data_IF_940670452779
#
_entry.id   IF_940670452779
#
_cell.length_a   1.000
_cell.length_b   1.000
_cell.length_c   1.000
_cell.angle_alpha   90.00
_cell.angle_beta   90.00
_cell.angle_gamma   90.00
#
_symmetry.space_group_name_H-M   'P 1'
#
loop_
_entity.id
_entity.type
_entity.pdbx_description
1 polymer ?
#
# COMPACT_ATOMS: atom_id res chain seq x y z
N UNK A 1 15.83 -1.24 4.22
CA UNK A 1 15.40 -1.47 5.70
C UNK A 1 14.03 -2.46 5.21
N UNK A 2 13.82 -3.65 6.27
CA UNK A 2 12.54 -4.33 6.05
C UNK A 2 11.77 -4.03 7.47
N UNK A 3 10.15 -3.19 7.67
CA UNK A 3 9.72 -2.71 8.37
C UNK A 3 8.35 -3.57 8.74
N UNK A 4 8.40 -4.78 9.80
CA UNK A 4 7.52 -5.95 10.07
C UNK A 4 5.91 -4.72 9.91
N UNK A 5 5.07 -5.69 8.92
CA UNK A 5 3.75 -5.40 9.25
C UNK A 5 2.84 -5.30 10.40
N UNK A 6 2.36 -4.31 10.63
CA UNK A 6 1.12 -4.48 11.89
C UNK A 6 -0.28 -4.93 10.88
N UNK A 7 -0.10 -6.36 12.01
CA UNK A 7 -1.35 -7.15 11.26
C UNK A 7 -2.64 -6.87 12.43
N UNK A 8 -2.51 -6.42 13.27
CA UNK A 8 -4.07 -5.72 13.83
C UNK A 8 -4.78 -4.56 13.18
N UNK A 9 -3.60 -4.13 12.21
CA UNK A 9 -4.16 -2.28 11.82
C UNK A 9 -3.80 -2.45 10.40
N UNK A 10 -3.37 -3.40 9.82
CA UNK A 10 -3.27 -3.74 8.27
C UNK A 10 -4.53 -4.51 8.13
N UNK A 11 -5.38 -4.04 7.02
CA UNK A 11 -6.94 -5.00 7.05
C UNK A 11 -7.02 -4.24 4.92
N UNK A 12 -8.37 -5.50 4.52
CA UNK A 12 -8.61 -5.44 3.69
C UNK A 12 -9.70 -4.69 4.05
N UNK A 13 -10.41 -3.60 3.46
CA UNK A 13 -11.50 -3.29 3.13
C UNK A 13 -12.23 -3.49 1.97
N UNK A 14 -13.64 -3.79 2.39
CA UNK A 14 -14.60 -3.61 1.17
C UNK A 14 -15.91 -3.28 1.58
N UNK A 15 -16.09 -1.67 0.63
CA UNK A 15 -17.57 -1.05 0.91
C UNK A 15 -18.64 -1.73 0.51
N UNK A 16 -19.90 -2.19 1.23
CA UNK A 16 -20.61 -2.54 0.75
C UNK A 16 -21.60 -1.58 0.13
N UNK A 17 -21.50 -1.82 -1.61
CA UNK A 17 -22.17 -1.03 -2.07
C UNK A 17 -22.69 0.47 -1.90
N UNK A 18 -21.66 1.49 -1.89
CA UNK A 18 -22.01 2.54 -2.25
C UNK A 18 -21.52 3.88 -1.79
N UNK A 19 -21.01 3.85 -0.75
CA UNK A 19 -20.29 4.53 0.12
C UNK A 19 -18.62 5.12 -0.48
N UNK A 20 -17.70 4.09 -0.80
CA UNK A 20 -16.42 4.48 -0.89
C UNK A 20 -16.26 3.59 -2.54
N UNK A 21 -15.39 3.92 -3.39
CA UNK A 21 -15.41 3.08 -4.78
C UNK A 21 -14.14 2.16 -4.08
N UNK A 22 -14.81 0.61 -4.48
CA UNK A 22 -13.46 -0.66 -4.70
C UNK A 22 -12.92 -1.04 -3.61
N UNK A 23 -12.48 -2.20 -3.58
CA UNK A 23 -12.03 -2.80 -2.88
C UNK A 23 -10.42 -2.05 -2.46
N UNK A 24 -10.03 -1.79 -1.02
CA UNK A 24 -9.21 -0.91 -0.41
C UNK A 24 -8.60 -1.59 0.12
N UNK A 25 -7.03 -1.63 0.56
CA UNK A 25 -5.95 -2.58 1.08
C UNK A 25 -5.72 -1.73 1.94
N UNK A 26 -5.62 -1.40 3.88
CA UNK A 26 -4.86 -0.61 4.30
C UNK A 26 -3.42 -1.76 4.97
N UNK A 27 -2.72 -0.90 4.89
CA UNK A 27 -1.58 -1.51 4.87
C UNK A 27 -0.80 -0.52 5.96
N UNK A 28 -0.10 -0.97 7.16
CA UNK A 28 0.28 0.45 8.31
C UNK A 28 1.47 -1.02 8.61
N UNK A 29 2.43 -0.34 9.09
CA UNK A 29 3.82 -1.00 9.17
C UNK A 29 4.28 0.04 10.84
N UNK A 30 4.88 -0.53 11.48
CA UNK A 30 5.90 -0.11 12.50
C UNK A 30 6.98 0.16 12.24
N UNK A 31 7.77 1.91 11.86
CA UNK A 31 8.79 2.67 11.66
C UNK A 31 9.78 2.03 13.39
N UNK A 32 10.09 0.56 13.71
CA UNK A 32 10.96 0.17 15.08
C UNK A 32 12.07 0.96 14.96
N UNK A 33 12.68 2.13 14.00
CA UNK A 33 13.46 2.48 14.29
C UNK A 33 12.92 3.98 13.96
N UNK A 34 12.37 4.63 13.56
CA UNK A 34 11.79 6.02 13.95
C UNK A 34 10.73 6.60 14.91
N UNK A 35 11.09 6.66 16.36
CA UNK A 35 10.29 6.80 17.31
C UNK A 35 8.82 8.27 17.42
N UNK A 36 9.42 9.37 16.28
CA UNK A 36 8.91 10.02 16.24
C UNK A 36 7.68 10.01 14.95
N UNK A 37 7.60 8.76 14.64
CA UNK A 37 6.32 8.59 13.38
C UNK A 37 5.48 7.71 14.20
N UNK A 38 4.25 8.24 13.86
CA UNK A 38 2.74 7.73 14.40
C UNK A 38 2.51 6.53 13.82
N UNK A 39 2.90 6.45 12.52
CA UNK A 39 2.69 5.06 11.35
C UNK A 39 3.47 5.18 10.05
N UNK A 40 3.17 4.10 9.77
CA UNK A 40 3.63 3.98 8.18
C UNK A 40 3.20 3.15 7.34
N UNK A 41 2.99 3.82 6.24
CA UNK A 41 1.68 2.65 5.58
C UNK A 41 1.00 3.45 4.37
N UNK A 42 0.36 2.35 3.85
CA UNK A 42 -0.54 3.03 1.90
C UNK A 42 -1.66 2.59 1.85
N UNK A 43 -2.63 3.37 1.55
CA UNK A 43 -3.89 2.58 1.34
C UNK A 43 -3.54 2.28 -0.36
N UNK A 44 -4.32 1.00 -0.97
CA UNK A 44 -4.12 0.86 -2.13
C UNK A 44 -5.64 0.66 -2.44
N UNK A 45 -5.89 1.47 -3.59
CA UNK A 45 -6.93 1.22 -4.15
C UNK A 45 -7.29 0.41 -5.24
N UNK A 46 -7.64 -0.66 -5.59
CA UNK A 46 -8.42 -1.78 -6.49
C UNK A 46 -9.10 -1.03 -7.31
N UNK A 47 -9.51 -1.37 -8.76
CA UNK A 47 -10.66 -1.88 -9.48
C UNK A 47 -11.82 -2.51 -8.74
N UNK A 48 -12.91 -2.11 -9.52
CA UNK A 48 -14.06 -2.65 -9.20
C UNK A 48 -14.11 -4.02 -9.61
N UNK A 49 -14.31 -5.65 -8.42
CA UNK A 49 -13.95 -6.78 -8.88
C UNK A 49 -12.91 -7.01 -9.01
N UNK A 50 -11.74 -6.32 -8.76
CA UNK A 50 -10.57 -6.84 -9.16
C UNK A 50 -10.21 -8.09 -8.09
N UNK A 51 -9.30 -9.28 -9.09
CA UNK A 51 -9.11 -10.29 -8.50
C UNK A 51 -7.89 -10.45 -9.02
N UNK A 52 -6.44 -11.41 -8.64
CA UNK A 52 -5.47 -11.92 -8.84
C UNK A 52 -5.62 -13.39 -8.42
N UNK A 53 -5.37 -13.80 -9.60
CA UNK A 53 -5.06 -15.38 -9.92
C UNK A 53 -3.54 -15.64 -9.91
N UNK A 54 -3.00 -14.66 -10.49
CA UNK A 54 -0.99 -14.93 -10.90
C UNK A 54 -0.65 -13.21 -10.74
N UNK A 55 0.33 -13.55 -10.29
CA UNK A 55 1.51 -12.33 -10.02
C UNK A 55 1.25 -11.48 -10.56
N UNK A 56 0.99 -10.26 -10.35
CA UNK A 56 1.17 -8.84 -11.20
C UNK A 56 1.79 -8.03 -10.47
N UNK A 57 2.74 -7.21 -11.20
CA UNK A 57 2.93 -6.16 -10.87
C UNK A 57 2.88 -4.99 -11.54
N UNK A 58 3.14 -3.85 -10.57
CA UNK A 58 2.03 -2.47 -11.47
C UNK A 58 3.33 -1.55 -10.31
N UNK A 59 4.41 -1.01 -11.88
CA UNK A 59 4.92 0.24 -11.11
C UNK A 59 4.01 1.85 -10.86
N UNK A 60 4.76 2.37 -10.11
CA UNK A 60 4.41 3.95 -9.60
C UNK A 60 5.10 4.71 -9.96
N UNK A 61 4.78 5.79 -10.86
CA UNK A 61 5.80 6.74 -10.88
C UNK A 61 5.50 8.07 -10.06
N UNK A 62 6.06 8.70 -9.53
CA UNK A 62 6.27 9.95 -9.09
C UNK A 62 5.68 10.92 -9.96
N UNK A 63 4.36 11.71 -9.03
CA UNK A 63 3.69 12.84 -9.99
C UNK A 63 3.39 13.65 -8.74
N UNK A 64 3.93 15.23 -8.68
CA UNK A 64 4.26 16.07 -8.03
C UNK A 64 4.17 15.68 -6.32
N UNK A 65 5.13 14.97 -6.10
CA UNK A 65 5.28 14.37 -5.22
C UNK A 65 4.51 13.38 -4.28
N UNK A 66 3.35 12.64 -5.36
CA UNK A 66 2.48 11.41 -5.09
C UNK A 66 3.15 10.05 -5.87
N UNK A 67 2.80 9.24 -5.24
CA UNK A 67 3.39 7.66 -6.33
C UNK A 67 1.86 7.28 -7.04
N UNK A 68 1.49 7.45 -8.19
CA UNK A 68 0.54 7.22 -8.83
C UNK A 68 0.88 6.10 -10.20
N UNK A 69 0.02 4.89 -10.02
CA UNK A 69 0.18 3.93 -10.95
C UNK A 69 0.21 3.82 -12.18
N UNK A 70 1.08 3.45 -12.84
CA UNK A 70 1.54 2.93 -14.38
C UNK A 70 0.15 2.94 -15.03
N UNK A 71 -0.35 3.61 -16.24
CA UNK A 71 -1.35 2.61 -17.20
C UNK A 71 -2.51 2.34 -16.53
N UNK A 72 -3.54 1.82 -17.05
CA UNK A 72 -4.59 0.91 -16.46
C UNK A 72 -4.02 0.02 -16.08
N UNK A 73 -4.27 0.56 -14.56
CA UNK A 73 -3.95 -1.15 -13.68
C UNK A 73 -4.83 -1.66 -13.13
N UNK A 74 -4.51 -2.62 -12.14
CA UNK A 74 -5.06 -3.07 -11.09
C UNK A 74 -5.38 -2.11 -9.72
N UNK A 75 -4.23 -1.24 -9.95
CA UNK A 75 -4.20 -0.44 -8.37
C UNK A 75 -4.85 0.64 -9.11
N UNK A 76 -5.78 1.30 -8.75
CA UNK A 76 -6.66 2.72 -9.03
C UNK A 76 -5.93 3.87 -8.39
N UNK A 77 -5.54 3.56 -7.24
CA UNK A 77 -5.29 4.58 -6.65
C UNK A 77 -3.74 4.30 -5.36
N UNK A 78 -2.92 4.51 -5.29
CA UNK A 78 -2.12 4.64 -4.48
C UNK A 78 -1.68 5.88 -3.40
N UNK A 79 -2.18 5.58 -2.31
CA UNK A 79 -1.88 6.72 -1.04
C UNK A 79 -1.08 6.50 0.04
N UNK A 80 0.36 7.03 0.01
CA UNK A 80 0.85 6.54 1.25
C UNK A 80 0.33 7.41 2.70
N UNK A 81 0.27 6.98 3.73
CA UNK A 81 -0.47 6.95 5.15
C UNK A 81 0.75 7.19 6.15
N UNK A 82 0.90 8.28 7.18
CA UNK A 82 1.91 8.61 7.85
C UNK A 82 1.23 8.58 9.38
N UNK A 83 0.51 7.71 9.75
CA UNK A 83 -0.67 7.37 10.88
C UNK A 83 -1.44 8.41 11.26
N UNK A 84 -2.25 9.75 10.43
CA UNK A 84 -3.32 10.46 10.59
C UNK A 84 -3.21 11.41 9.37
N UNK A 85 -2.43 11.18 8.49
CA UNK A 85 -2.08 12.13 7.13
C UNK A 85 -1.86 11.67 5.52
N UNK A 86 -2.36 11.26 4.72
CA UNK A 86 -1.39 11.25 3.83
C UNK A 86 0.15 11.99 3.41
N UNK A 87 1.10 10.97 3.02
CA UNK A 87 2.34 11.49 3.03
C UNK A 87 3.10 10.34 3.04
N UNK A 88 4.68 10.19 2.77
CA UNK A 88 5.23 9.16 2.83
C UNK A 88 6.45 9.97 4.40
N UNK A 89 7.32 9.21 4.42
CA UNK A 89 8.21 9.72 5.50
C UNK A 89 9.35 10.41 5.06
N UNK A 90 9.80 11.87 5.87
CA UNK A 90 10.32 12.63 5.76
C UNK A 90 11.94 11.74 5.52
N UNK A 91 12.56 11.16 6.11
CA UNK A 91 13.26 10.32 5.99
C UNK A 91 13.47 9.02 5.18
N UNK A 92 14.30 8.64 4.64
CA UNK A 92 14.69 9.62 3.67
C UNK A 92 14.14 9.96 2.32
N UNK A 93 12.85 10.71 2.67
CA UNK A 93 11.58 11.44 1.70
C UNK A 93 11.16 11.18 1.04
N UNK A 94 10.55 11.85 0.22
CA UNK A 94 9.27 11.17 -0.65
C UNK A 94 10.04 9.99 -1.70
N UNK A 95 9.18 8.79 -2.36
CA UNK A 95 9.81 7.95 -3.19
C UNK A 95 9.98 8.68 -4.76
N UNK A 96 10.86 8.37 -5.05
CA UNK A 96 11.20 9.07 -6.79
C UNK A 96 9.97 7.99 -7.89
N UNK A 97 9.99 6.69 -6.94
CA UNK A 97 9.83 5.47 -8.25
C UNK A 97 8.84 4.37 -7.06
N UNK A 98 8.19 3.34 -7.35
CA UNK A 98 8.41 2.50 -6.80
C UNK A 98 7.63 1.75 -7.41
N UNK A 99 6.77 0.41 -6.90
CA UNK A 99 6.23 -1.04 -7.79
C UNK A 99 5.61 -2.07 -6.59
N UNK A 100 4.19 -2.65 -7.23
CA UNK A 100 3.79 -3.22 -6.18
C UNK A 100 2.97 -4.59 -6.86
N UNK A 101 3.72 -5.90 -6.76
CA UNK A 101 3.26 -6.86 -6.66
C UNK A 101 2.15 -7.66 -6.04
N UNK A 102 1.18 -7.74 -6.48
CA UNK A 102 0.38 -8.24 -5.99
C UNK A 102 0.51 -9.61 -6.34
N UNK A 103 0.36 -10.72 -5.19
CA UNK A 103 1.08 -12.15 -5.32
C UNK A 103 -0.82 -12.66 -5.37
N UNK A 104 -1.59 -12.79 -4.41
CA UNK A 104 -2.71 -12.76 -4.50
C UNK A 104 -3.70 -11.65 -4.02
N UNK A 105 -5.07 -11.94 -4.40
CA UNK A 105 -5.86 -10.82 -4.22
C UNK A 105 -7.15 -11.38 -4.66
N UNK A 106 -8.10 -11.99 -3.54
CA UNK A 106 -9.44 -12.49 -3.49
C UNK A 106 -10.32 -11.42 -2.58
N UNK A 107 -11.65 -11.76 -2.34
CA UNK A 107 -12.57 -11.30 -1.83
C UNK A 107 -12.35 -11.05 0.02
N UNK A 108 -11.31 -11.77 0.25
CA UNK A 108 -11.19 -12.35 1.82
C UNK A 108 -9.92 -12.22 2.15
N UNK A 109 -8.59 -11.75 1.25
CA UNK A 109 -7.56 -11.52 1.67
C UNK A 109 -6.30 -11.06 0.07
N UNK A 110 -5.65 -10.26 0.77
CA UNK A 110 -4.77 -9.95 -0.26
C UNK A 110 -3.04 -10.21 0.56
N UNK A 111 -2.30 -10.78 -0.49
CA UNK A 111 -0.82 -11.12 -0.34
C UNK A 111 -0.12 -10.26 -1.46
N UNK A 112 1.08 -9.62 -1.11
CA UNK A 112 1.96 -9.15 -2.13
C UNK A 112 3.27 -8.12 -0.94
N UNK A 113 3.73 -7.37 -1.98
CA UNK A 113 4.93 -6.58 -1.71
C UNK A 113 4.93 -5.34 -2.39
N UNK A 114 5.38 -4.62 -1.65
CA UNK A 114 5.82 -2.95 -2.24
C UNK A 114 7.05 -2.44 -2.57
N UNK A 115 7.73 -2.14 -3.37
CA UNK A 115 9.01 -1.34 -3.27
C UNK A 115 9.26 0.10 -3.38
N UNK A 116 9.81 0.97 -2.53
CA UNK A 116 9.76 2.52 -2.95
C UNK A 116 11.26 2.42 -3.10
N UNK A 117 11.90 3.13 -4.08
CA UNK A 117 12.80 3.64 -4.56
C UNK A 117 12.80 5.64 -4.27
N UNK A 118 13.82 5.60 -3.38
CA UNK A 118 14.38 6.99 -3.15
C UNK A 118 15.09 8.19 -4.01
N UNK A 119 15.46 9.07 -4.03
CA UNK A 119 16.20 9.78 -4.96
C UNK A 119 18.06 10.02 -4.08
N UNK A 120 18.61 9.04 -3.11
CA UNK A 120 19.61 8.95 -2.51
C UNK A 120 19.92 7.40 -2.76
N UNK A 121 19.29 6.80 -3.89
CA UNK A 121 19.35 5.15 -4.35
C UNK A 121 18.98 4.45 -3.53
N UNK A 122 18.40 4.25 -2.30
CA UNK A 122 17.99 3.89 -1.14
C UNK A 122 16.56 3.00 -1.72
N UNK A 123 16.30 1.52 -1.19
CA UNK A 123 15.25 1.15 -1.04
C UNK A 123 14.70 0.87 -0.19
N UNK A 124 13.51 1.14 0.25
CA UNK A 124 12.44 0.19 0.96
C UNK A 124 11.61 -0.70 0.50
N UNK A 125 11.58 -1.93 0.67
CA UNK A 125 10.50 -2.78 0.43
C UNK A 125 10.20 -3.55 1.74
N UNK A 126 8.44 -3.66 1.34
CA UNK A 126 7.61 -3.88 2.40
C UNK A 126 6.62 -4.67 2.01
N UNK A 127 6.84 -6.29 2.76
CA UNK A 127 5.76 -7.10 1.84
C UNK A 127 4.65 -7.00 2.97
N UNK A 128 3.49 -7.98 2.71
CA UNK A 128 2.62 -7.52 3.42
C UNK A 128 1.13 -9.23 3.28
N UNK A 129 0.48 -9.53 4.06
CA UNK A 129 -0.37 -10.84 4.17
C UNK A 129 -1.56 -9.98 4.86
N UNK A 130 -2.58 -9.84 3.86
CA UNK A 130 -3.66 -9.36 5.00
C UNK A 130 -4.87 -10.12 4.67
N UNK A 131 -5.73 -9.78 5.38
CA UNK A 131 -7.31 -10.76 5.68
C UNK A 131 -8.24 -9.92 5.84
N UNK A 132 -9.56 -9.42 5.44
CA UNK A 132 -10.93 -9.07 5.47
C UNK A 132 -10.52 -8.83 6.90
N UNK A 133 -11.38 -7.23 6.89
CA UNK A 133 -11.95 -7.21 8.81
C UNK A 133 -12.96 -7.80 8.79
N UNK A 134 -12.65 -8.49 9.87
CA UNK A 134 -13.95 -9.12 10.38
C UNK A 134 -14.91 -8.17 10.55
N UNK A 135 -16.41 -8.21 10.47
CA UNK A 135 -17.33 -7.08 10.88
C UNK A 135 -17.60 -7.64 12.73
N UNK A 136 -16.90 -6.67 13.72
CA UNK A 136 -17.09 -7.34 14.89
C UNK A 136 -17.78 -5.92 15.81
#
# INVERSE_FOLDING_TARGET
>A
MHWPLLEESSLVHRSVQGELPDTFIDLDYTPEEEPALEGFGVDIHLVDGARVEADRTVDLLSRQGQLVPAEPSLVARWVGNIGGASGYLSSPGVPVEGSVTLDEVTEFAAEGRFVYRYSDGSELTCTFEVIEASDE
#
